data_IF_860060404705
#
_entry.id   IF_860060404705
#
_cell.length_a   1.000
_cell.length_b   1.000
_cell.length_c   1.000
_cell.angle_alpha   90.00
_cell.angle_beta   90.00
_cell.angle_gamma   90.00
#
_symmetry.space_group_name_H-M   'P 1'
#
loop_
_entity.id
_entity.type
_entity.pdbx_description
1 polymer ?
#
# COMPACT_ATOMS: atom_id res chain seq x y z
N UNK A 1 -14.53 -28.54 -1.41
CA UNK A 1 -14.81 -27.46 0.22
C UNK A 1 -13.36 -26.83 0.38
N UNK A 2 -13.18 -25.72 0.66
CA UNK A 2 -12.21 -24.67 1.03
C UNK A 2 -11.57 -25.27 2.43
N UNK A 3 -10.50 -25.94 2.84
CA UNK A 3 -9.95 -26.86 3.43
C UNK A 3 -9.48 -25.56 4.60
N UNK A 4 -9.53 -24.44 4.64
CA UNK A 4 -9.44 -23.49 5.31
C UNK A 4 -9.74 -22.27 5.25
N UNK A 5 -10.17 -21.08 5.87
CA UNK A 5 -10.61 -19.92 5.64
C UNK A 5 -10.02 -18.89 5.31
N UNK A 6 -10.79 -18.33 4.21
CA UNK A 6 -10.22 -17.23 3.31
C UNK A 6 -9.34 -16.26 3.92
N UNK A 7 -9.11 -16.05 5.58
CA UNK A 7 -8.66 -15.09 6.08
C UNK A 7 -7.46 -15.92 7.67
N UNK A 8 -7.53 -17.16 7.42
CA UNK A 8 -6.84 -18.12 8.07
C UNK A 8 -5.35 -17.31 8.02
N UNK A 9 -4.62 -17.76 9.27
CA UNK A 9 -3.31 -17.11 9.16
C UNK A 9 -2.53 -17.85 9.97
N UNK A 10 -0.90 -17.66 10.10
CA UNK A 10 0.31 -18.52 10.29
C UNK A 10 0.48 -17.11 11.68
N UNK A 11 0.80 -17.31 12.84
CA UNK A 11 1.74 -16.95 14.02
C UNK A 11 3.17 -17.56 14.24
N UNK A 12 4.50 -16.83 13.44
CA UNK A 12 5.41 -16.56 13.51
C UNK A 12 6.48 -15.78 14.29
N UNK A 13 7.80 -16.14 14.92
CA UNK A 13 8.19 -14.77 15.13
C UNK A 13 9.24 -14.61 14.14
N UNK A 14 9.52 -13.27 13.98
CA UNK A 14 10.51 -12.24 12.95
C UNK A 14 11.80 -12.72 12.62
N UNK A 15 12.09 -13.34 13.83
CA UNK A 15 13.80 -13.59 13.98
C UNK A 15 14.21 -14.92 13.36
N UNK A 16 13.30 -15.93 12.73
CA UNK A 16 12.62 -16.82 11.88
C UNK A 16 12.99 -16.83 10.35
N UNK A 17 12.14 -15.92 10.06
CA UNK A 17 12.57 -15.23 8.54
C UNK A 17 14.23 -15.29 8.25
N UNK A 18 14.50 -16.16 7.39
CA UNK A 18 15.80 -17.10 6.69
C UNK A 18 15.80 -15.57 5.94
N UNK A 19 15.87 -14.75 5.76
CA UNK A 19 16.02 -13.23 5.28
C UNK A 19 15.86 -12.25 6.05
N UNK A 20 15.61 -12.01 7.29
CA UNK A 20 15.46 -10.82 8.14
C UNK A 20 16.57 -9.89 7.88
N UNK A 21 16.18 -8.84 7.99
CA UNK A 21 17.44 -7.88 7.32
C UNK A 21 17.94 -7.38 9.26
N UNK A 22 19.84 -7.52 9.13
CA UNK A 22 20.10 -7.07 10.34
C UNK A 22 19.87 -5.97 10.81
N UNK A 23 19.28 -4.80 10.79
CA UNK A 23 19.28 -3.42 11.30
C UNK A 23 17.20 -4.09 11.56
N UNK A 24 16.55 -4.93 11.52
CA UNK A 24 15.25 -5.14 11.97
C UNK A 24 14.67 -4.35 12.80
N UNK A 25 15.82 -4.38 13.88
CA UNK A 25 15.61 -3.84 15.53
C UNK A 25 16.30 -2.55 15.74
N UNK A 26 17.01 -1.98 14.91
CA UNK A 26 18.21 -1.41 15.13
C UNK A 26 17.09 0.24 15.60
N UNK A 27 17.51 0.14 16.73
CA UNK A 27 17.01 2.03 17.68
C UNK A 27 16.57 3.14 16.57
N UNK A 28 17.72 3.32 15.88
CA UNK A 28 18.00 4.36 14.73
C UNK A 28 17.22 4.16 13.68
N UNK A 29 16.76 2.94 13.62
CA UNK A 29 15.55 3.00 12.32
C UNK A 29 16.31 2.63 10.74
N UNK A 30 15.47 2.71 9.70
CA UNK A 30 16.19 2.27 9.00
C UNK A 30 15.67 3.13 7.73
N UNK A 31 16.35 4.14 6.80
CA UNK A 31 16.31 5.26 5.86
C UNK A 31 15.38 4.98 4.84
N UNK A 32 14.32 5.65 4.51
CA UNK A 32 13.79 5.47 3.71
C UNK A 32 13.52 6.33 2.60
N UNK A 33 13.75 5.78 0.99
CA UNK A 33 14.41 6.24 -0.40
C UNK A 33 12.95 6.32 -1.10
N UNK A 34 12.12 5.16 -0.80
CA UNK A 34 10.54 4.79 -1.43
C UNK A 34 9.41 4.42 -0.42
N UNK A 35 9.05 5.46 -1.00
CA UNK A 35 7.35 4.95 -0.30
C UNK A 35 6.66 4.35 -1.58
N UNK A 36 5.82 3.11 -1.70
CA UNK A 36 4.99 2.27 -2.12
C UNK A 36 3.75 2.09 -1.99
N UNK A 37 2.94 3.09 -2.88
CA UNK A 37 1.45 2.24 -2.87
C UNK A 37 1.00 1.63 -3.60
N UNK A 38 -0.17 0.69 -3.29
CA UNK A 38 -0.86 -0.03 -4.35
C UNK A 38 -2.17 -0.70 -4.10
N UNK A 39 -2.71 -1.13 -5.02
CA UNK A 39 -4.08 -1.56 -4.47
C UNK A 39 -4.83 -2.74 -5.83
N UNK A 40 -5.33 -3.51 -4.92
CA UNK A 40 -6.38 -4.25 -6.45
C UNK A 40 -7.10 -3.38 -7.49
N UNK A 41 -6.75 -3.78 -8.76
CA UNK A 41 -7.02 -2.56 -9.64
C UNK A 41 -6.99 -3.93 -10.70
N UNK A 42 -7.99 -4.30 -11.57
CA UNK A 42 -8.57 -5.00 -12.70
C UNK A 42 -8.06 -4.37 -13.72
N UNK A 43 -8.52 -3.33 -14.12
CA UNK A 43 -8.25 -2.23 -15.29
C UNK A 43 -7.79 -0.97 -15.14
N UNK A 44 -7.12 -0.22 -16.08
CA UNK A 44 -6.76 1.09 -15.66
C UNK A 44 -5.72 1.54 -15.16
N UNK A 45 -5.50 1.34 -14.55
CA UNK A 45 -4.09 1.64 -13.47
C UNK A 45 -2.11 0.58 -14.23
N UNK A 46 -1.91 1.47 -14.87
CA UNK A 46 -0.72 0.39 -15.32
C UNK A 46 0.26 -0.15 -13.99
N UNK A 47 1.30 -1.20 -14.37
CA UNK A 47 2.34 -1.75 -13.30
C UNK A 47 2.76 -0.80 -12.75
N UNK A 48 3.44 0.08 -12.70
CA UNK A 48 4.13 1.13 -12.21
C UNK A 48 4.09 2.64 -12.45
N UNK A 49 3.81 3.94 -11.44
CA UNK A 49 3.65 5.17 -11.55
C UNK A 49 5.03 5.77 -10.77
N UNK A 50 5.80 6.33 -11.49
CA UNK A 50 6.46 6.97 -10.10
C UNK A 50 5.32 8.78 -10.06
N UNK A 51 5.42 9.67 -9.16
CA UNK A 51 5.19 10.96 -8.66
C UNK A 51 6.28 11.73 -8.98
N UNK A 52 5.21 12.81 -9.77
CA UNK A 52 6.18 14.01 -10.06
C UNK A 52 6.92 14.38 -8.90
N UNK A 53 6.30 14.92 -8.15
CA UNK A 53 6.65 15.29 -6.22
C UNK A 53 6.00 14.77 -5.35
N UNK A 54 6.36 15.23 -4.16
CA UNK A 54 5.74 15.18 -2.94
C UNK A 54 4.42 15.03 -2.94
N UNK A 55 3.59 16.57 -3.02
CA UNK A 55 2.30 16.97 -3.16
C UNK A 55 1.53 15.72 -3.93
N UNK A 56 2.06 15.69 -5.60
CA UNK A 56 1.27 14.15 -6.33
C UNK A 56 1.44 13.20 -5.77
N UNK A 57 1.95 12.46 -5.11
CA UNK A 57 2.64 11.42 -4.58
C UNK A 57 1.69 11.02 -3.55
N UNK A 58 1.00 12.32 -2.09
CA UNK A 58 0.13 12.51 -1.37
C UNK A 58 -1.24 12.23 -1.82
N UNK A 59 -1.66 12.94 -3.19
CA UNK A 59 -2.80 12.63 -3.74
C UNK A 59 -2.76 11.64 -4.43
N UNK A 60 -2.21 10.78 -4.82
CA UNK A 60 -1.83 9.31 -5.85
C UNK A 60 -2.30 8.35 -4.23
N UNK A 61 -1.57 8.82 -3.29
CA UNK A 61 -2.07 8.12 -2.29
C UNK A 61 -3.81 8.09 -1.83
N UNK A 62 -3.95 9.64 -1.63
CA UNK A 62 -5.45 9.96 -1.20
C UNK A 62 -6.35 8.93 -1.90
N UNK A 63 -5.81 8.86 -3.26
CA UNK A 63 -7.09 8.13 -4.04
C UNK A 63 -7.02 6.91 -4.25
N UNK A 64 -6.14 6.13 -3.39
CA UNK A 64 -6.13 5.01 -3.63
C UNK A 64 -7.09 4.32 -3.40
N UNK A 65 -7.35 3.26 -4.75
CA UNK A 65 -8.76 1.78 -4.36
C UNK A 65 -8.20 0.71 -4.53
N UNK A 66 -9.03 -0.09 -4.02
CA UNK A 66 -8.77 -1.68 -3.83
C UNK A 66 -9.81 -2.25 -4.29
N UNK A 67 -9.78 -3.41 -4.84
CA UNK A 67 -10.54 -4.72 -4.66
C UNK A 67 -11.01 -4.88 -3.09
N UNK A 68 -11.99 -5.47 -2.45
CA UNK A 68 -12.14 -6.17 -1.22
C UNK A 68 -11.56 -7.28 -1.10
N UNK A 69 -11.04 -7.22 -0.14
CA UNK A 69 -10.45 -8.48 0.62
C UNK A 69 -11.51 -9.21 1.83
N UNK A 70 -11.55 -10.13 1.74
CA UNK A 70 -11.90 -11.40 3.18
C UNK A 70 -10.81 -10.90 4.16
N UNK A 71 -10.62 -9.88 4.31
CA UNK A 71 -9.63 -9.37 5.24
C UNK A 71 -10.67 -8.43 6.54
N UNK A 72 -11.54 -7.79 6.23
CA UNK A 72 -12.77 -7.14 7.00
C UNK A 72 -14.25 -7.87 6.61
N UNK A 73 -15.13 -7.48 6.90
CA UNK A 73 -16.38 -7.86 6.86
C UNK A 73 -16.87 -7.22 5.52
N UNK A 74 -16.43 -6.79 4.41
CA UNK A 74 -16.71 -6.46 3.63
C UNK A 74 -16.62 -8.19 2.00
N UNK A 75 -17.46 -7.96 1.69
CA UNK A 75 -17.95 -9.12 0.67
C UNK A 75 -17.64 -8.96 -0.40
N UNK A 76 -17.78 -9.91 -1.82
CA UNK A 76 -17.79 -9.70 -3.12
C UNK A 76 -16.13 -8.95 -3.48
N UNK A 77 -15.85 -8.75 -4.56
CA UNK A 77 -15.09 -7.63 -5.13
C UNK A 77 -14.96 -6.35 -6.10
N UNK A 78 -15.64 -5.64 -4.93
CA UNK A 78 -16.13 -4.19 -5.01
C UNK A 78 -14.69 -3.12 -5.01
N UNK A 79 -14.51 -2.69 -5.86
CA UNK A 79 -13.80 -1.12 -5.80
C UNK A 79 -13.91 -0.92 -4.69
N UNK A 80 -13.03 -0.34 -3.73
CA UNK A 80 -13.36 0.52 -2.74
C UNK A 80 -12.11 1.61 -2.62
N UNK A 81 -12.64 2.62 -1.89
CA UNK A 81 -11.60 3.77 -1.49
C UNK A 81 -10.58 3.60 -0.21
N UNK A 82 -9.89 3.06 -0.28
CA UNK A 82 -8.67 2.94 0.97
C UNK A 82 -7.28 3.70 1.08
N UNK A 83 -7.65 5.51 0.96
CA UNK A 83 -6.46 5.89 0.85
C UNK A 83 -5.56 6.00 1.68
N UNK A 84 -4.28 6.19 1.62
CA UNK A 84 -3.00 5.21 1.98
C UNK A 84 -2.62 4.01 2.26
N UNK A 85 -4.04 3.25 2.52
CA UNK A 85 -3.89 1.86 2.85
C UNK A 85 -4.77 1.76 4.21
N UNK A 86 -5.24 3.22 4.59
CA UNK A 86 -5.51 3.83 5.58
C UNK A 86 -6.81 3.73 6.52
N UNK A 87 -7.69 3.26 5.66
CA UNK A 87 -9.06 3.75 5.97
C UNK A 87 -9.52 3.14 7.09
N UNK A 88 -9.16 1.48 7.67
CA UNK A 88 -9.88 1.05 8.84
C UNK A 88 -8.79 1.26 9.88
N UNK A 89 -8.17 2.28 10.11
CA UNK A 89 -6.61 2.75 10.64
C UNK A 89 -6.60 3.90 11.66
N UNK A 90 -7.09 4.77 10.42
CA UNK A 90 -6.69 6.44 10.86
C UNK A 90 -7.53 6.38 12.35
N UNK A 91 -6.75 6.66 13.13
CA UNK A 91 -7.08 7.35 14.90
C UNK A 91 -7.61 8.72 15.12
N UNK A 92 -7.70 9.37 13.93
CA UNK A 92 -8.30 11.02 14.12
C UNK A 92 -9.01 11.50 12.58
N UNK A 93 -9.16 12.75 12.10
CA UNK A 93 -9.26 13.05 11.08
C UNK A 93 -8.75 12.69 9.83
N UNK A 94 -9.17 12.28 8.38
CA UNK A 94 -8.78 12.02 7.63
C UNK A 94 -8.03 13.45 6.44
N UNK A 95 -8.84 14.15 6.78
CA UNK A 95 -8.03 15.35 6.28
C UNK A 95 -6.95 16.49 6.85
N UNK A 96 -7.29 16.37 8.29
CA UNK A 96 -5.73 16.58 8.75
C UNK A 96 -4.45 15.13 8.64
N UNK A 97 -4.91 13.87 8.39
CA UNK A 97 -3.98 13.15 7.95
C UNK A 97 -2.84 13.38 6.75
N UNK A 98 -4.24 13.67 5.52
CA UNK A 98 -3.65 13.96 4.50
C UNK A 98 -2.83 15.84 4.71
N UNK A 99 -2.95 16.36 5.27
CA UNK A 99 -2.30 17.56 6.03
C UNK A 99 -1.22 17.41 6.34
N UNK A 100 -1.14 16.56 7.31
CA UNK A 100 0.01 15.98 8.21
C UNK A 100 1.34 15.43 7.04
N UNK A 101 0.79 14.43 5.95
CA UNK A 101 1.80 14.37 5.19
C UNK A 101 1.80 15.10 4.19
N UNK A 102 1.13 16.56 3.99
CA UNK A 102 1.61 17.47 2.89
C UNK A 102 2.68 18.31 4.03
N UNK A 103 2.58 18.52 5.16
CA UNK A 103 3.45 19.19 6.32
C UNK A 103 4.85 18.63 6.14
N UNK A 104 5.30 17.32 5.91
CA UNK A 104 6.57 17.69 5.37
C UNK A 104 7.51 18.35 4.34
N UNK A 105 7.20 18.36 3.51
CA UNK A 105 7.57 18.84 2.54
C UNK A 105 8.29 20.54 3.02
N UNK A 106 7.15 21.10 4.15
CA UNK A 106 7.54 22.42 4.57
C UNK A 106 8.56 22.41 5.37
N UNK A 107 9.24 21.33 5.74
CA UNK A 107 10.80 21.57 6.74
C UNK A 107 11.81 20.99 5.14
N UNK A 108 12.61 21.82 5.00
CA UNK A 108 14.29 21.99 3.99
C UNK A 108 15.12 20.78 4.53
N UNK A 109 14.93 20.54 5.73
CA UNK A 109 15.70 20.00 6.22
C UNK A 109 15.59 18.27 5.66
N UNK A 110 13.76 17.84 5.81
CA UNK A 110 13.27 16.72 5.44
C UNK A 110 13.86 16.54 3.91
N UNK A 111 13.95 14.81 3.97
CA UNK A 111 14.81 14.18 2.60
C UNK A 111 13.88 13.30 2.20
N UNK A 112 12.97 13.78 1.29
CA UNK A 112 11.75 13.19 1.23
C UNK A 112 11.99 12.24 0.30
N UNK A 113 11.26 10.55 0.34
CA UNK A 113 11.60 9.87 -0.50
C UNK A 113 10.95 10.00 -1.67
N UNK A 114 10.97 9.14 -2.89
CA UNK A 114 10.08 8.96 -3.89
C UNK A 114 8.77 8.28 -3.59
N UNK A 115 7.61 8.98 -3.98
CA UNK A 115 6.48 7.76 -4.15
C UNK A 115 6.24 7.11 -5.56
N UNK A 116 5.51 6.31 -5.33
CA UNK A 116 4.91 5.28 -6.24
C UNK A 116 3.64 4.69 -6.10
N UNK A 117 3.17 4.71 -7.56
CA UNK A 117 2.07 4.07 -7.18
C UNK A 117 2.30 2.66 -7.87
N UNK A 118 1.49 1.17 -7.34
CA UNK A 118 1.63 0.21 -8.36
C UNK A 118 0.55 -0.27 -8.47
N UNK A 119 0.48 -1.21 -9.17
CA UNK A 119 -0.43 -2.28 -9.52
C UNK A 119 -0.22 -4.11 -10.64
N UNK A 120 -0.37 -4.50 -9.08
CA UNK A 120 0.00 -6.17 -9.87
C UNK A 120 -1.00 -6.93 -10.40
N UNK A 121 -2.33 -6.37 -10.09
CA UNK A 121 -3.66 -7.32 -10.05
C UNK A 121 -4.42 -6.65 -11.19
N UNK A 122 -3.82 -6.22 -12.90
CA UNK A 122 -4.35 -6.10 -14.03
C UNK A 122 -4.70 -7.09 -14.73
N UNK A 123 -5.79 -6.97 -14.94
CA UNK A 123 -6.35 -8.23 -15.70
C UNK A 123 -6.18 -8.10 -17.28
N UNK A 124 -6.12 -9.11 -18.26
CA UNK A 124 -6.69 -8.61 -19.74
C UNK A 124 -7.74 -9.14 -20.16
N UNK A 125 -8.23 -8.82 -21.15
CA UNK A 125 -9.59 -9.15 -21.86
C UNK A 125 -9.98 -10.72 -21.47
N UNK A 126 -9.07 -11.72 -20.94
CA UNK A 126 -9.82 -13.31 -20.44
C UNK A 126 -10.02 -13.30 -19.09
N UNK A 127 -9.76 -12.26 -18.55
CA UNK A 127 -9.39 -12.09 -17.22
C UNK A 127 -8.32 -12.53 -16.26
N UNK A 128 -7.47 -12.82 -17.18
CA UNK A 128 -5.75 -13.14 -16.59
C UNK A 128 -5.18 -11.81 -15.70
N UNK A 129 -4.16 -12.16 -15.26
CA UNK A 129 -3.34 -11.39 -15.21
C UNK A 129 -2.14 -11.16 -16.03
N UNK A 130 -2.10 -10.18 -16.55
CA UNK A 130 -1.15 -9.47 -17.07
C UNK A 130 0.03 -9.69 -16.68
N UNK A 131 0.32 -9.28 -15.52
CA UNK A 131 1.71 -9.34 -14.50
C UNK A 131 2.24 -11.33 -13.91
N UNK A 132 3.18 -11.40 -14.31
CA UNK A 132 3.08 -13.62 -13.47
C UNK A 132 2.90 -12.89 -12.00
N UNK A 133 3.35 -11.58 -11.05
CA UNK A 133 3.70 -11.29 -9.74
C UNK A 133 4.05 -12.52 -9.00
N UNK A 134 4.32 -12.10 -7.86
CA UNK A 134 4.58 -13.16 -6.87
C UNK A 134 4.09 -12.07 -4.99
#
# INVERSE_FOLDING_TARGET
KKSSHPNARFCCPARQCPIIHSRWEDPAGVPISAIIFGGRRPEGVPLVIEAFDWKHGVFLASQLKSESTAAAEFTGKQIMHDPFAMRPFVGYNFGHYIQHWLDFEKDPDNKLPKIFHVNWFRLDENNKFLWPGY
#
